data_IF_192337465963
#
_entry.id   IF_192337465963
#
_cell.length_a   1.000
_cell.length_b   1.000
_cell.length_c   1.000
_cell.angle_alpha   90.00
_cell.angle_beta   90.00
_cell.angle_gamma   90.00
#
_symmetry.space_group_name_H-M   'P 1'
#
loop_
_entity.id
_entity.type
_entity.pdbx_description
1 polymer ?
#
# COMPACT_ATOMS: atom_id res chain seq x y z
N UNK A 1 18.46 -1.10 3.28
CA UNK A 1 19.07 0.51 4.23
C UNK A 1 19.21 -0.01 5.60
N UNK A 2 20.20 0.71 6.54
CA UNK A 2 20.37 0.97 7.33
C UNK A 2 19.92 2.30 7.99
N UNK A 3 18.88 2.72 8.94
CA UNK A 3 18.15 3.38 9.54
C UNK A 3 19.11 4.81 9.75
N UNK A 4 19.37 5.56 9.80
CA UNK A 4 19.62 6.86 10.24
C UNK A 4 19.45 7.91 10.58
N UNK A 5 19.39 8.20 11.98
CA UNK A 5 19.27 9.51 12.85
C UNK A 5 19.40 10.66 12.66
N UNK A 6 21.17 10.40 12.24
CA UNK A 6 21.87 12.16 12.25
C UNK A 6 22.15 11.98 10.77
N UNK A 7 22.39 13.08 10.05
CA UNK A 7 22.47 13.72 8.78
C UNK A 7 23.50 13.93 8.47
N UNK A 8 24.25 14.95 9.43
CA UNK A 8 25.39 15.42 9.29
C UNK A 8 26.33 15.42 11.10
N UNK A 9 27.17 15.55 11.28
CA UNK A 9 28.01 15.97 12.88
C UNK A 9 29.14 17.20 12.00
N UNK A 10 28.48 18.21 13.03
CA UNK A 10 29.69 19.35 12.92
C UNK A 10 30.96 19.89 14.29
N UNK A 11 32.30 19.65 14.11
CA UNK A 11 32.86 20.09 14.95
C UNK A 11 33.16 21.63 14.92
N UNK A 12 32.30 21.59 16.19
CA UNK A 12 32.42 23.56 16.62
C UNK A 12 33.61 24.08 16.53
N UNK A 13 34.56 23.16 16.94
CA UNK A 13 35.99 23.85 17.33
C UNK A 13 36.86 23.69 16.23
N UNK A 14 36.58 22.71 15.03
CA UNK A 14 37.11 23.26 14.33
C UNK A 14 36.67 23.44 12.38
N UNK A 15 34.69 23.45 12.64
CA UNK A 15 34.21 23.56 11.74
C UNK A 15 34.18 22.36 10.91
N UNK A 16 35.46 21.47 11.20
CA UNK A 16 34.74 19.56 9.83
C UNK A 16 33.57 19.63 10.38
N UNK A 17 32.76 19.35 8.92
CA UNK A 17 31.55 18.44 8.59
C UNK A 17 31.91 17.04 8.08
N UNK A 18 31.07 16.13 8.82
CA UNK A 18 31.07 14.39 8.22
C UNK A 18 29.84 14.22 8.09
N UNK A 19 29.19 14.08 6.46
CA UNK A 19 27.80 13.68 6.02
C UNK A 19 27.77 12.02 6.82
N UNK A 20 26.88 11.78 7.26
CA UNK A 20 26.62 10.42 7.65
C UNK A 20 25.26 10.45 6.66
N UNK A 21 25.95 9.51 5.75
CA UNK A 21 24.80 8.94 4.47
C UNK A 21 23.76 7.56 4.77
N UNK A 22 23.00 7.43 4.18
CA UNK A 22 22.56 5.79 4.02
C UNK A 22 23.25 5.20 4.24
N UNK A 23 23.14 4.19 4.34
CA UNK A 23 24.49 2.68 3.87
C UNK A 23 23.07 1.77 3.79
N UNK A 24 23.71 1.38 2.53
CA UNK A 24 23.05 0.13 2.02
C UNK A 24 23.38 -1.32 2.48
N UNK A 25 22.30 -1.99 3.05
CA UNK A 25 23.02 -2.99 3.57
C UNK A 25 22.90 -4.46 2.64
N UNK A 26 21.52 -4.66 2.24
CA UNK A 26 21.19 -5.26 1.15
C UNK A 26 19.91 -5.58 0.36
N UNK A 27 20.02 -6.33 -0.76
CA UNK A 27 18.21 -6.28 -1.10
C UNK A 27 17.87 -7.57 -0.48
N UNK A 28 16.58 -7.30 -0.25
CA UNK A 28 15.62 -8.84 0.59
C UNK A 28 14.52 -8.99 -0.24
N UNK A 29 14.18 -8.31 -1.04
CA UNK A 29 13.10 -8.75 -2.54
C UNK A 29 13.39 -8.31 -3.39
N UNK A 30 12.84 -8.95 -4.71
CA UNK A 30 13.05 -8.48 -5.83
C UNK A 30 12.46 -7.05 -6.30
N UNK A 31 12.68 -6.48 -7.56
CA UNK A 31 11.87 -4.88 -7.58
C UNK A 31 10.64 -5.58 -8.13
N UNK A 32 10.38 -6.43 -9.03
CA UNK A 32 8.98 -7.27 -9.06
C UNK A 32 8.07 -7.10 -7.77
N UNK A 33 8.85 -7.99 -6.98
CA UNK A 33 7.96 -8.39 -5.38
C UNK A 33 7.53 -7.07 -5.02
N UNK A 34 8.53 -6.42 -4.74
CA UNK A 34 8.38 -4.83 -4.18
C UNK A 34 7.29 -4.52 -5.08
N UNK A 35 7.08 -4.20 -5.67
CA UNK A 35 6.14 -3.55 -7.01
C UNK A 35 4.73 -4.27 -6.58
N UNK A 36 4.69 -5.41 -6.81
CA UNK A 36 3.57 -6.15 -6.24
C UNK A 36 2.73 -6.01 -5.23
N UNK A 37 3.85 -5.77 -4.30
CA UNK A 37 3.64 -5.49 -2.54
C UNK A 37 2.77 -4.35 -2.76
N UNK A 38 3.50 -3.33 -3.32
CA UNK A 38 2.88 -1.81 -3.33
C UNK A 38 1.30 -1.84 -3.86
N UNK A 39 1.38 -1.96 -4.98
CA UNK A 39 -0.19 -2.01 -5.63
C UNK A 39 -0.94 -3.42 -4.74
N UNK A 40 -0.71 -3.99 -3.94
CA UNK A 40 -1.48 -4.93 -2.81
C UNK A 40 -2.03 -3.45 -1.91
N UNK A 41 -0.79 -2.98 -1.49
CA UNK A 41 -0.81 -2.18 -0.15
C UNK A 41 -1.71 -0.81 -0.25
N UNK A 42 -1.97 -0.21 -2.03
CA UNK A 42 -2.49 0.31 -2.69
C UNK A 42 -3.92 0.55 -2.56
N UNK A 43 -4.69 -1.18 -3.10
CA UNK A 43 -5.87 -1.60 -3.19
C UNK A 43 -6.09 -1.76 -1.19
N UNK A 44 -5.27 -1.76 -0.33
CA UNK A 44 -5.87 -1.78 0.57
C UNK A 44 -6.33 -0.72 1.12
N UNK A 45 -5.82 0.72 0.52
CA UNK A 45 -5.57 2.17 0.76
C UNK A 45 -7.24 2.81 0.42
N UNK A 46 -7.37 2.09 -0.85
CA UNK A 46 -8.20 2.45 -2.47
C UNK A 46 -9.98 1.80 -1.98
N UNK A 47 -9.50 0.52 -1.32
CA UNK A 47 -10.54 0.11 -1.49
C UNK A 47 -11.10 -1.02 -0.23
N UNK A 48 -10.02 -0.97 0.73
CA UNK A 48 -9.93 -1.58 1.88
C UNK A 48 -9.90 -1.36 3.37
N UNK A 49 -9.44 -1.73 3.92
CA UNK A 49 -9.49 -1.76 5.29
C UNK A 49 -8.80 0.17 5.99
N UNK A 50 -8.05 -0.05 4.81
CA UNK A 50 -7.14 1.37 5.24
C UNK A 50 -7.36 2.14 4.82
N UNK A 51 -8.78 3.04 3.89
CA UNK A 51 -9.54 3.78 3.44
C UNK A 51 -8.86 5.29 4.15
N UNK A 52 -9.39 5.18 5.71
CA UNK A 52 -8.81 6.17 6.29
C UNK A 52 -7.43 6.77 6.28
N UNK A 53 -6.60 6.13 5.70
CA UNK A 53 -4.83 6.59 5.62
C UNK A 53 -4.80 7.48 4.04
N UNK A 54 -6.58 7.62 3.32
CA UNK A 54 -5.93 8.01 1.73
C UNK A 54 -5.67 9.69 1.82
N UNK A 55 -4.67 9.87 0.94
CA UNK A 55 -4.50 11.39 0.91
C UNK A 55 -4.71 11.75 -0.68
N UNK A 56 -5.81 12.53 -0.86
CA UNK A 56 -5.94 12.50 -2.48
C UNK A 56 -4.80 13.35 -3.21
N UNK A 57 -4.54 12.93 -4.79
CA UNK A 57 -3.76 13.28 -5.19
C UNK A 57 -2.52 12.65 -4.65
N UNK A 58 -1.82 11.51 -4.13
CA UNK A 58 -0.93 10.80 -3.44
C UNK A 58 -1.41 9.53 -3.73
N UNK A 59 -0.97 8.44 -3.95
CA UNK A 59 -1.07 6.98 -4.00
C UNK A 59 -0.52 6.12 -2.54
N UNK A 60 -1.34 6.82 -1.94
CA UNK A 60 -0.74 6.29 -0.04
C UNK A 60 -1.60 4.95 -0.43
N UNK A 61 -0.48 3.63 -0.40
CA UNK A 61 -0.58 2.43 0.12
C UNK A 61 -0.15 2.04 1.64
N UNK A 62 -0.91 1.09 2.13
CA UNK A 62 -0.38 0.80 4.07
C UNK A 62 -1.55 -0.71 3.88
N UNK A 63 -0.91 -0.97 5.66
CA UNK A 63 -1.60 -2.12 6.02
C UNK A 63 -1.86 -1.14 7.55
N UNK A 64 -3.28 -1.85 7.79
CA UNK A 64 -3.09 -1.94 9.19
C UNK A 64 -3.45 -3.10 9.96
N UNK A 65 -2.70 -2.67 11.11
CA UNK A 65 -2.84 -4.16 12.28
C UNK A 65 -3.28 -3.31 13.39
N UNK A 66 -3.83 -4.65 14.27
CA UNK A 66 -4.89 -4.70 15.43
C UNK A 66 -4.07 -5.94 16.58
N UNK A 67 -3.86 -5.81 17.43
CA UNK A 67 -3.02 -6.78 18.32
C UNK A 67 -4.36 -7.00 19.71
N UNK A 68 -4.92 -7.71 19.57
CA UNK A 68 -6.21 -7.67 20.88
C UNK A 68 -5.19 -8.39 22.00
N UNK A 69 -6.14 -7.89 23.01
CA UNK A 69 -4.92 -8.33 24.75
C UNK A 69 -5.29 -10.06 24.49
N UNK A 70 -4.14 -10.46 25.27
CA UNK A 70 -4.41 -11.70 25.95
C UNK A 70 -5.02 -11.55 27.13
N UNK A 71 -6.46 -12.02 26.92
CA UNK A 71 -8.03 -11.74 28.62
C UNK A 71 -7.40 -12.97 29.60
N UNK A 72 -6.54 -13.62 29.91
CA UNK A 72 -6.16 -13.94 30.82
C UNK A 72 -4.95 -12.80 31.62
N UNK A 73 -4.66 -12.22 30.65
CA UNK A 73 -3.39 -10.83 31.61
C UNK A 73 -4.23 -9.63 31.71
N UNK A 74 -5.12 -9.21 33.04
CA UNK A 74 -5.52 -8.47 32.72
C UNK A 74 -4.62 -6.97 32.65
N UNK A 75 -3.59 -7.03 32.51
CA UNK A 75 -2.80 -5.65 32.18
C UNK A 75 -2.48 -5.41 30.22
N UNK A 76 -2.84 -6.38 30.11
CA UNK A 76 -2.87 -6.44 28.68
C UNK A 76 -4.02 -5.09 27.60
N UNK A 77 -3.31 -4.85 26.71
CA UNK A 77 -3.85 -4.03 26.03
C UNK A 77 -4.01 -3.71 24.77
N UNK A 78 -5.39 -3.66 23.88
CA UNK A 78 -4.84 -3.68 22.59
C UNK A 78 -4.08 -2.65 22.04
N UNK A 79 -3.06 -2.71 21.02
CA UNK A 79 -2.64 -2.02 20.10
C UNK A 79 -2.98 -2.10 18.68
N UNK A 80 -3.35 -0.71 18.17
CA UNK A 80 -4.04 -0.17 17.15
C UNK A 80 -2.69 0.50 15.77
N UNK A 81 -2.24 -0.22 15.03
CA UNK A 81 -1.44 0.31 13.88
C UNK A 81 -1.71 0.35 12.65
N UNK A 82 -1.08 1.42 12.38
CA UNK A 82 -1.40 1.53 10.50
C UNK A 82 0.25 1.83 9.97
N UNK A 83 0.62 1.50 9.28
CA UNK A 83 2.08 1.58 8.26
C UNK A 83 1.79 2.46 6.82
N UNK A 84 1.69 3.26 6.51
CA UNK A 84 1.35 3.75 5.02
C UNK A 84 2.81 4.13 4.34
N UNK A 85 3.12 4.12 2.66
CA UNK A 85 3.80 4.40 1.84
C UNK A 85 3.19 4.84 0.95
N UNK A 86 4.16 5.71 0.62
CA UNK A 86 3.65 7.43 -0.04
C UNK A 86 4.81 7.63 -1.17
N UNK A 87 4.40 8.14 -2.38
CA UNK A 87 3.31 7.22 -2.88
C UNK A 87 3.78 6.24 -3.35
N UNK A 88 2.86 5.01 -3.94
CA UNK A 88 3.29 3.93 -3.95
C UNK A 88 3.90 3.40 -5.54
N UNK A 89 4.01 4.42 -6.40
CA UNK A 89 4.46 4.19 -7.41
C UNK A 89 5.98 4.58 -7.43
N UNK A 90 6.27 5.56 -6.91
CA UNK A 90 7.98 5.83 -6.58
C UNK A 90 7.80 5.98 -5.16
N UNK A 91 7.99 5.16 -4.41
CA UNK A 91 8.09 4.99 -2.67
C UNK A 91 9.27 6.27 -1.70
N UNK A 92 8.93 7.61 -1.37
CA UNK A 92 9.38 8.51 -1.13
C UNK A 92 9.38 8.40 0.75
N UNK A 93 8.48 8.07 1.39
CA UNK A 93 7.88 8.00 2.98
C UNK A 93 6.96 6.60 3.22
N UNK A 94 7.72 6.58 4.49
CA UNK A 94 6.99 5.10 5.36
C UNK A 94 7.09 6.13 6.45
N UNK A 95 5.40 5.86 6.90
CA UNK A 95 4.99 6.25 8.38
C UNK A 95 4.25 4.87 9.06
N UNK A 96 4.91 4.82 9.94
CA UNK A 96 4.15 4.41 11.35
C UNK A 96 3.53 4.84 12.19
N UNK A 97 2.36 4.59 12.34
CA UNK A 97 1.75 4.72 13.75
C UNK A 97 1.40 3.77 14.36
N UNK A 98 1.17 3.68 15.84
CA UNK A 98 1.44 2.61 17.06
C UNK A 98 0.83 3.33 17.95
N UNK A 99 -0.54 3.05 18.49
CA UNK A 99 -1.35 3.34 19.47
C UNK A 99 -1.59 2.17 20.62
N UNK A 100 -0.96 2.29 21.45
CA UNK A 100 -1.56 2.05 23.08
C UNK A 100 -2.30 2.31 23.71
N UNK A 101 -3.42 1.05 24.01
CA UNK A 101 -4.33 1.31 24.36
C UNK A 101 -5.42 2.00 23.84
N UNK A 102 -5.49 2.07 22.69
CA UNK A 102 -6.87 3.49 22.06
C UNK A 102 -7.83 3.57 23.05
N UNK A 103 -8.60 4.78 22.94
CA UNK A 103 -10.03 5.07 23.61
C UNK A 103 -10.82 5.61 23.24
N UNK A 104 -11.75 4.42 23.03
CA UNK A 104 -12.96 4.97 22.22
C UNK A 104 -13.66 4.10 21.54
N UNK A 105 -14.79 4.29 20.78
CA UNK A 105 -15.56 3.29 19.85
C UNK A 105 -14.62 2.27 19.36
N UNK A 106 -13.82 2.56 18.74
CA UNK A 106 -12.79 1.97 17.93
C UNK A 106 -11.74 1.52 18.20
N UNK A 107 -11.24 0.06 18.30
CA UNK A 107 -9.51 -0.22 18.68
C UNK A 107 -9.21 -0.24 17.35
N UNK A 108 -9.39 -0.52 16.13
CA UNK A 108 -9.13 -1.28 15.05
C UNK A 108 -7.80 0.12 14.27
N UNK A 109 -6.62 -1.02 13.93
CA UNK A 109 -5.64 -0.35 13.37
C UNK A 109 -6.16 1.13 11.88
N UNK A 110 -7.34 0.26 11.43
CA UNK A 110 -7.60 1.19 10.27
C UNK A 110 -8.71 2.20 10.92
N UNK A 111 -9.08 2.61 11.74
CA UNK A 111 -9.78 3.40 12.25
C UNK A 111 -9.28 4.75 13.08
N UNK A 112 -8.29 4.07 13.67
CA UNK A 112 -7.74 4.95 14.79
C UNK A 112 -6.20 5.05 14.35
N UNK A 113 -5.17 4.59 13.83
CA UNK A 113 -4.00 4.95 13.18
C UNK A 113 -4.06 5.52 12.07
N UNK A 114 -4.87 4.59 10.57
CA UNK A 114 -5.05 5.14 9.71
C UNK A 114 -5.10 6.92 9.49
N UNK A 115 -5.77 7.23 10.00
CA UNK A 115 -6.77 8.54 10.11
C UNK A 115 -5.10 9.47 10.31
N UNK A 116 -4.27 8.73 11.31
CA UNK A 116 -3.15 9.80 11.67
C UNK A 116 -2.32 9.84 10.86
N UNK A 117 -2.17 8.44 10.27
CA UNK A 117 -0.64 8.71 9.10
C UNK A 117 -1.69 9.76 7.98
N UNK A 118 -2.80 9.47 7.23
CA UNK A 118 -3.54 10.18 6.51
C UNK A 118 -2.61 11.70 6.50
N UNK A 119 -2.88 12.08 7.82
CA UNK A 119 -2.71 13.50 8.14
C UNK A 119 -1.02 13.85 8.04
N UNK A 120 -0.25 12.87 8.41
CA UNK A 120 1.08 13.02 8.76
C UNK A 120 1.79 13.09 7.09
N UNK A 121 0.84 12.06 6.17
CA UNK A 121 1.69 12.36 5.19
C UNK A 121 1.13 13.66 4.52
N UNK A 122 -0.21 14.11 4.41
CA UNK A 122 -0.70 15.37 3.82
C UNK A 122 0.33 16.27 4.25
N UNK A 123 0.60 16.42 5.86
CA UNK A 123 1.24 17.77 6.33
C UNK A 123 2.52 17.74 5.06
N UNK A 124 3.47 16.15 5.23
CA UNK A 124 4.64 15.63 4.66
C UNK A 124 4.47 16.94 3.02
N UNK A 125 3.35 15.92 2.70
CA UNK A 125 3.28 16.35 1.13
C UNK A 125 2.84 18.18 1.10
N UNK A 126 2.55 18.70 1.67
CA UNK A 126 2.20 20.14 1.96
C UNK A 126 3.28 20.91 1.96
N UNK A 127 4.68 20.54 3.25
CA UNK A 127 5.68 21.11 3.24
C UNK A 127 6.57 20.93 2.38
N UNK A 128 6.71 19.73 1.82
CA UNK A 128 7.84 19.78 0.90
C UNK A 128 7.81 19.59 -1.12
N UNK A 129 6.57 20.16 -1.45
CA UNK A 129 6.09 20.53 -2.37
C UNK A 129 6.07 19.59 -3.58
N UNK A 130 5.95 18.69 -3.14
CA UNK A 130 5.76 17.64 -4.03
C UNK A 130 4.44 17.40 -4.47
N UNK A 131 4.69 17.36 -5.94
CA UNK A 131 3.38 18.14 -6.44
C UNK A 131 2.31 16.77 -6.39
N UNK A 132 1.51 17.67 -6.32
CA UNK A 132 -0.51 16.39 -6.41
C UNK A 132 0.10 15.88 -7.51
N UNK A 133 -0.65 14.74 -8.16
CA UNK A 133 -0.81 14.15 -9.05
C UNK A 133 -2.12 14.76 -9.20
N UNK A 134 -2.89 15.91 -8.82
CA UNK A 134 -3.95 16.26 -9.33
C UNK A 134 -3.66 17.86 -10.46
N UNK A 135 -2.97 17.59 -10.85
CA UNK A 135 -2.45 18.46 -11.99
C UNK A 135 -2.91 17.22 -12.91
N UNK A 136 -3.89 17.22 -13.98
CA UNK A 136 -4.30 16.32 -14.95
C UNK A 136 -4.61 14.96 -14.50
N UNK A 137 -6.16 14.31 -14.39
CA UNK A 137 -6.30 13.48 -14.84
C UNK A 137 -6.38 13.09 -16.75
N UNK A 138 -5.08 12.94 -16.56
CA UNK A 138 -4.55 12.27 -17.82
C UNK A 138 -3.77 10.78 -17.33
N UNK A 139 -4.68 10.11 -17.35
CA UNK A 139 -4.03 8.60 -17.07
C UNK A 139 -2.56 8.50 -17.37
N UNK A 140 -1.53 8.73 -16.37
CA UNK A 140 -0.27 8.14 -16.67
C UNK A 140 -0.46 7.19 -17.51
N UNK A 141 0.32 7.11 -18.97
CA UNK A 141 0.38 6.53 -19.91
C UNK A 141 0.39 5.10 -19.35
N UNK A 142 1.28 4.53 -18.04
CA UNK A 142 1.35 3.39 -17.49
C UNK A 142 0.05 2.79 -16.29
N UNK A 143 -0.95 3.54 -16.33
CA UNK A 143 -1.52 3.55 -14.81
C UNK A 143 -2.99 2.82 -15.53
N UNK A 144 -3.89 1.76 -15.39
CA UNK A 144 -4.84 1.18 -16.02
C UNK A 144 -5.86 1.58 -14.43
N UNK A 145 -7.10 1.40 -14.91
CA UNK A 145 -8.04 1.12 -13.18
C UNK A 145 -8.37 -0.57 -13.80
N UNK A 146 -8.24 -1.43 -12.58
CA UNK A 146 -8.77 -2.48 -12.65
C UNK A 146 -10.28 -2.72 -13.04
N UNK A 147 -10.32 -3.50 -14.02
CA UNK A 147 -11.86 -4.02 -14.67
C UNK A 147 -12.54 -4.89 -13.29
N UNK A 148 -13.73 -5.38 -13.55
CA UNK A 148 -14.13 -6.12 -12.42
C UNK A 148 -14.22 -7.49 -13.20
N UNK A 149 -14.06 -8.72 -12.84
CA UNK A 149 -13.93 -10.03 -13.41
C UNK A 149 -14.65 -10.90 -12.24
N UNK A 150 -15.37 -9.99 -11.24
CA UNK A 150 -16.02 -11.14 -10.43
C UNK A 150 -17.46 -11.76 -10.85
N UNK A 151 -17.26 -12.48 -11.13
CA UNK A 151 -18.58 -13.10 -11.66
C UNK A 151 -18.17 -13.72 -13.46
N UNK A 152 -17.36 -13.49 -13.66
CA UNK A 152 -17.13 -13.36 -15.27
C UNK A 152 -16.43 -15.59 -15.08
N UNK A 153 -16.17 -15.68 -16.39
CA UNK A 153 -16.06 -16.83 -16.31
C UNK A 153 -14.72 -17.01 -17.03
N UNK A 154 -13.99 -18.30 -16.97
CA UNK A 154 -12.48 -18.11 -17.24
C UNK A 154 -11.80 -17.50 -18.69
N UNK A 155 -12.97 -18.13 -19.54
CA UNK A 155 -13.10 -17.94 -20.81
C UNK A 155 -13.17 -16.54 -21.14
N UNK A 156 -14.30 -15.92 -20.85
CA UNK A 156 -14.19 -14.20 -20.79
C UNK A 156 -13.31 -13.75 -20.27
N UNK A 157 -12.45 -13.79 -19.01
CA UNK A 157 -11.53 -13.27 -18.61
C UNK A 157 -10.72 -13.23 -19.48
N UNK A 158 -10.07 -14.33 -20.13
CA UNK A 158 -8.96 -14.54 -20.95
C UNK A 158 -9.37 -14.01 -22.61
N UNK A 159 -10.54 -13.82 -22.85
CA UNK A 159 -10.70 -12.56 -24.04
C UNK A 159 -10.40 -11.14 -23.88
N UNK A 160 -10.91 -11.18 -22.58
CA UNK A 160 -10.30 -9.51 -21.97
C UNK A 160 -8.95 -9.01 -22.23
N UNK A 161 -8.46 -10.12 -21.16
CA UNK A 161 -7.19 -10.36 -21.29
C UNK A 161 -6.07 -10.19 -22.44
N UNK A 162 -6.87 -10.98 -23.21
CA UNK A 162 -6.19 -10.28 -24.83
C UNK A 162 -6.65 -9.24 -25.56
N UNK A 163 -7.84 -8.59 -25.75
CA UNK A 163 -8.21 -7.94 -26.44
C UNK A 163 -6.97 -6.55 -25.66
N UNK A 164 -7.33 -6.57 -23.94
CA UNK A 164 -6.54 -5.05 -23.40
C UNK A 164 -5.15 -5.33 -23.00
N UNK A 165 -4.83 -6.57 -23.34
CA UNK A 165 -2.98 -6.40 -23.14
C UNK A 165 -2.87 -6.23 -20.88
N UNK A 166 -3.69 -6.85 -20.81
CA UNK A 166 -3.97 -6.75 -19.04
C UNK A 166 -3.30 -7.69 -18.35
N UNK A 167 -3.09 -8.22 -17.25
CA UNK A 167 -1.89 -8.82 -16.80
C UNK A 167 -2.31 -9.60 -15.63
N UNK A 168 -3.08 -10.62 -15.85
CA UNK A 168 -3.97 -11.97 -14.94
C UNK A 168 -3.04 -12.89 -14.47
N UNK A 169 -3.61 -13.22 -12.88
CA UNK A 169 -3.23 -14.52 -12.68
C UNK A 169 -4.26 -15.19 -11.90
N UNK A 170 -4.92 -16.46 -12.91
CA UNK A 170 -5.71 -17.15 -12.97
C UNK A 170 -5.19 -18.00 -11.97
N UNK A 171 -6.36 -19.17 -11.01
CA UNK A 171 -5.68 -20.42 -10.35
C UNK A 171 -6.21 -21.77 -10.71
N UNK A 172 -7.33 -21.35 -11.51
CA UNK A 172 -7.81 -22.31 -12.74
C UNK A 172 -7.58 -22.05 -13.72
N UNK A 173 -7.61 -23.46 -14.99
CA UNK A 173 -7.06 -23.57 -16.29
C UNK A 173 -8.74 -24.19 -16.53
N UNK A 174 -10.13 -24.00 -15.97
CA UNK A 174 -10.88 -24.46 -16.55
C UNK A 174 -12.35 -23.38 -16.99
N UNK A 175 -12.18 -23.40 -18.26
CA UNK A 175 -12.88 -22.41 -19.29
C UNK A 175 -14.30 -21.62 -18.31
N UNK A 176 -14.85 -22.78 -18.17
CA UNK A 176 -16.18 -22.67 -17.00
C UNK A 176 -16.61 -22.17 -15.96
N UNK A 177 -15.17 -21.97 -15.11
CA UNK A 177 -15.10 -21.35 -13.94
C UNK A 177 -15.38 -20.02 -13.75
N UNK A 178 -15.94 -19.94 -12.29
CA UNK A 178 -16.25 -18.17 -12.23
C UNK A 178 -14.96 -17.74 -11.52
N UNK A 179 -14.85 -16.58 -11.58
CA UNK A 179 -14.03 -15.74 -10.57
C UNK A 179 -15.18 -15.06 -9.50
N UNK A 180 -14.96 -15.87 -8.37
CA UNK A 180 -15.26 -15.44 -7.16
C UNK A 180 -14.58 -14.35 -6.59
N UNK A 181 -13.21 -13.97 -6.27
CA UNK A 181 -12.64 -12.68 -5.72
C UNK A 181 -11.75 -12.57 -6.73
N UNK A 182 -11.21 -11.43 -6.93
CA UNK A 182 -10.00 -10.57 -7.26
C UNK A 182 -9.18 -9.98 -6.31
N UNK A 183 -8.25 -9.67 -6.80
CA UNK A 183 -7.18 -8.94 -6.49
C UNK A 183 -5.99 -7.96 -7.11
N UNK A 184 -5.99 -6.95 -7.39
CA UNK A 184 -6.84 -5.85 -6.16
C UNK A 184 -8.19 -5.54 -6.47
N UNK A 185 -9.22 -5.20 -6.20
CA UNK A 185 -10.43 -5.00 -6.46
C UNK A 185 -11.13 -3.85 -7.45
N UNK A 186 -11.80 -4.18 -8.25
CA UNK A 186 -12.47 -3.43 -9.40
C UNK A 186 -12.51 -1.87 -8.65
N UNK A 187 -11.90 -0.97 -9.75
CA UNK A 187 -11.66 0.08 -9.81
C UNK A 187 -10.57 1.29 -9.30
N UNK A 188 -9.99 -0.05 -8.48
CA UNK A 188 -8.44 0.16 -7.92
C UNK A 188 -7.28 0.85 -9.61
N UNK A 189 -6.08 1.93 -9.33
CA UNK A 189 -5.29 2.39 -10.12
C UNK A 189 -4.27 1.12 -9.63
N UNK A 190 -3.69 0.72 -10.93
CA UNK A 190 -2.55 -0.07 -10.90
C UNK A 190 -1.95 0.02 -12.13
N UNK A 191 -0.14 0.09 -12.19
CA UNK A 191 0.18 0.12 -13.18
C UNK A 191 0.10 -0.70 -13.85
N UNK A 192 0.03 -0.31 -15.37
CA UNK A 192 -0.03 -1.21 -16.11
C UNK A 192 0.38 -3.02 -16.22
N UNK A 193 1.72 -2.48 -16.04
CA UNK A 193 2.41 -3.76 -15.79
C UNK A 193 2.16 -4.86 -14.62
N UNK A 194 1.63 -4.19 -13.70
CA UNK A 194 0.48 -4.78 -12.34
C UNK A 194 -0.27 -5.79 -12.94
N UNK A 195 -0.08 -7.07 -11.94
CA UNK A 195 -1.00 -8.43 -11.68
C UNK A 195 -2.11 -8.36 -11.25
N UNK A 196 -3.40 -8.64 -11.83
CA UNK A 196 -4.57 -8.86 -11.01
C UNK A 196 -5.00 -10.27 -10.84
N UNK A 197 -5.01 -10.90 -9.44
CA UNK A 197 -4.95 -12.07 -9.18
C UNK A 197 -6.71 -12.61 -8.84
N UNK A 198 -7.26 -13.85 -9.25
CA UNK A 198 -8.38 -13.84 -10.08
C UNK A 198 -8.51 -15.30 -9.32
N UNK A 199 -9.63 -15.35 -7.96
CA UNK A 199 -10.12 -16.77 -7.57
C UNK A 199 -11.06 -17.54 -8.10
N UNK A 200 -11.17 -18.29 -8.32
CA UNK A 200 -12.16 -19.42 -9.23
C UNK A 200 -13.15 -20.15 -8.31
N UNK A 201 -14.47 -20.50 -8.64
CA UNK A 201 -15.45 -21.07 -7.65
C UNK A 201 -15.03 -22.98 -7.35
N UNK A 202 -14.30 -22.89 -8.35
CA UNK A 202 -13.44 -24.72 -8.72
C UNK A 202 -12.04 -24.86 -7.83
N UNK A 203 -11.61 -23.75 -7.07
CA UNK A 203 -10.63 -23.60 -6.20
C UNK A 203 -10.85 -24.20 -5.29
N UNK A 204 -9.87 -25.69 -4.70
CA UNK A 204 -10.23 -26.48 -3.19
C UNK A 204 -9.12 -25.30 -2.16
#
# INVERSE_FOLDING_TARGET
MKPQVVLKEEDTNTGSQKNIGSEEVRQIVSSETSKELRDMLRSVVATGTGRNAEVNGFNVGGKSGTSEPDYSDKSAEYIASFMGVAPTTDPEYAVLVVIRAPKGKSRQGGQVAAPVVSQILKDIFTNTKLVTNTEKTEANANEIKTKDFVGKTVKEVNDIVKAEGINVVLNSKNPDSKVIKQLPRAGTIIDKSGKIYLNTDDSE
#
